data_IF_148186799966
#
_entry.id   IF_148186799966
#
_cell.length_a   1.000
_cell.length_b   1.000
_cell.length_c   1.000
_cell.angle_alpha   90.00
_cell.angle_beta   90.00
_cell.angle_gamma   90.00
#
_symmetry.space_group_name_H-M   'P 1'
#
loop_
_entity.id
_entity.type
_entity.pdbx_description
1 polymer ?
#
# COMPACT_ATOMS: atom_id res chain seq x y z
N UNK A 1 -8.63 18.29 -31.15
CA UNK A 1 -10.00 17.82 -31.66
C UNK A 1 -11.11 17.71 -30.85
N UNK A 2 -12.56 17.77 -30.65
CA UNK A 2 -13.61 18.05 -30.23
C UNK A 2 -14.00 16.56 -29.72
N UNK A 3 -14.60 16.60 -28.76
CA UNK A 3 -15.10 15.30 -28.50
C UNK A 3 -16.57 15.23 -28.48
N UNK A 4 -16.75 14.25 -30.07
CA UNK A 4 -18.65 14.90 -30.25
C UNK A 4 -19.38 13.95 -29.27
N UNK A 5 -19.13 12.80 -28.80
CA UNK A 5 -19.85 12.06 -28.19
C UNK A 5 -18.79 11.10 -27.43
N UNK A 6 -19.90 11.24 -25.67
CA UNK A 6 -19.44 10.39 -24.92
C UNK A 6 -19.48 8.82 -24.40
N UNK A 7 -18.29 8.29 -24.46
CA UNK A 7 -18.83 6.84 -24.97
C UNK A 7 -18.19 6.32 -23.81
N UNK A 8 -18.92 5.17 -23.08
CA UNK A 8 -18.08 4.67 -21.73
C UNK A 8 -18.13 2.98 -21.67
N UNK A 9 -16.96 2.64 -21.36
CA UNK A 9 -16.46 1.39 -21.04
C UNK A 9 -17.59 0.37 -20.37
N UNK A 10 -18.26 -0.61 -20.48
CA UNK A 10 -19.13 -1.76 -20.08
C UNK A 10 -18.49 -2.38 -19.50
N UNK A 11 -16.91 -2.43 -19.23
CA UNK A 11 -15.66 -3.49 -17.80
C UNK A 11 -14.77 -2.34 -18.42
N UNK A 12 -13.80 -2.67 -17.36
CA UNK A 12 -12.53 -1.82 -17.33
C UNK A 12 -11.48 -2.55 -18.11
N UNK A 13 -10.99 -1.88 -19.11
CA UNK A 13 -10.47 -2.34 -19.50
C UNK A 13 -8.91 -1.51 -20.07
N UNK A 14 -7.82 -2.51 -20.00
CA UNK A 14 -6.68 -1.33 -20.36
C UNK A 14 -6.45 -1.23 -21.99
N UNK A 15 -5.73 0.20 -21.59
CA UNK A 15 -5.99 0.87 -23.17
C UNK A 15 -7.33 1.30 -24.30
N UNK A 16 -7.85 1.43 -23.63
CA UNK A 16 -9.54 2.14 -23.95
C UNK A 16 -8.71 3.75 -24.47
N UNK A 17 -9.34 3.65 -25.83
CA UNK A 17 -9.16 4.90 -26.54
C UNK A 17 -10.33 6.03 -25.93
N UNK A 18 -11.30 5.47 -25.38
CA UNK A 18 -12.27 6.44 -24.84
C UNK A 18 -11.93 7.27 -23.67
N UNK A 19 -12.74 9.01 -23.92
CA UNK A 19 -12.19 9.94 -23.36
C UNK A 19 -12.13 9.21 -21.80
N UNK A 20 -13.53 8.56 -21.44
CA UNK A 20 -13.48 8.57 -19.29
C UNK A 20 -12.87 6.86 -19.61
N UNK A 21 -11.07 6.71 -19.52
CA UNK A 21 -10.25 5.86 -19.18
C UNK A 21 -11.36 5.31 -17.85
N UNK A 22 -11.95 4.50 -17.72
CA UNK A 22 -12.61 4.24 -16.47
C UNK A 22 -11.60 3.28 -15.57
N UNK A 23 -10.37 3.31 -15.62
CA UNK A 23 -9.58 2.87 -15.40
C UNK A 23 -8.77 4.03 -13.93
N UNK A 24 -8.58 5.50 -14.54
CA UNK A 24 -8.65 5.99 -13.46
C UNK A 24 -9.59 6.31 -12.28
N UNK A 25 -11.02 5.76 -12.67
CA UNK A 25 -12.24 5.92 -11.90
C UNK A 25 -12.41 4.95 -11.29
N UNK A 26 -12.02 3.30 -11.84
CA UNK A 26 -12.35 2.14 -10.95
C UNK A 26 -11.13 2.37 -9.58
N UNK A 27 -9.59 3.31 -9.85
CA UNK A 27 -8.51 3.31 -9.03
C UNK A 27 -9.14 3.81 -7.96
N UNK A 28 -9.99 4.93 -8.24
CA UNK A 28 -10.76 6.12 -7.35
C UNK A 28 -11.38 5.77 -6.42
N UNK A 29 -12.89 5.31 -6.74
CA UNK A 29 -13.96 4.47 -6.36
C UNK A 29 -13.73 3.17 -6.03
N UNK A 30 -12.77 2.57 -6.06
CA UNK A 30 -12.87 0.96 -5.83
C UNK A 30 -11.36 0.76 -4.89
N UNK A 31 -10.43 1.63 -4.89
CA UNK A 31 -8.83 1.47 -4.69
C UNK A 31 -8.27 -0.20 -4.93
N UNK A 32 -8.57 -0.71 -5.92
CA UNK A 32 -8.54 -2.11 -6.37
C UNK A 32 -7.95 -2.44 -5.85
N UNK A 33 -7.52 -3.38 -4.92
CA UNK A 33 -6.35 -4.47 -4.23
C UNK A 33 -6.22 -3.67 -2.96
N UNK A 34 -6.03 -4.40 -1.68
CA UNK A 34 -5.01 -4.11 -1.02
C UNK A 34 -3.72 -4.03 -1.20
N UNK A 35 -2.85 -3.18 -1.39
CA UNK A 35 -1.47 -3.22 -1.60
C UNK A 35 -0.80 -4.24 -0.60
N UNK A 36 -0.63 -4.99 -1.54
CA UNK A 36 -0.45 -6.60 -1.05
C UNK A 36 0.64 -6.84 -0.72
N UNK A 37 1.14 -7.12 0.27
CA UNK A 37 2.22 -7.49 0.96
C UNK A 37 2.81 -8.94 0.07
N UNK A 38 3.41 -9.60 -0.68
CA UNK A 38 3.88 -10.85 -1.14
C UNK A 38 4.93 -11.31 0.15
N UNK A 39 5.19 -12.80 -0.31
CA UNK A 39 6.32 -13.37 0.28
C UNK A 39 7.61 -12.79 -0.38
N UNK A 40 8.28 -12.49 1.08
CA UNK A 40 9.96 -12.42 0.61
C UNK A 40 9.96 -10.37 1.00
N UNK A 41 9.20 -9.65 0.31
CA UNK A 41 9.39 -8.60 0.40
C UNK A 41 9.66 -7.98 1.61
N UNK A 42 10.39 -6.52 1.66
CA UNK A 42 10.86 -5.85 2.31
C UNK A 42 9.90 -4.87 2.89
N UNK A 43 9.57 -4.74 4.27
CA UNK A 43 8.81 -3.71 5.09
C UNK A 43 9.58 -1.67 4.95
N UNK A 44 11.24 -2.36 4.27
CA UNK A 44 11.56 -0.79 3.92
C UNK A 44 10.80 -0.46 2.64
N UNK A 45 10.63 -0.75 1.72
CA UNK A 45 10.55 -0.66 0.42
C UNK A 45 8.36 -0.03 0.33
N UNK A 46 7.78 0.08 1.39
CA UNK A 46 6.45 0.25 1.78
C UNK A 46 6.48 1.64 2.49
N UNK A 47 7.14 2.79 1.47
CA UNK A 47 7.11 4.53 1.91
C UNK A 47 6.06 5.33 1.19
N UNK A 48 5.58 4.55 0.33
CA UNK A 48 4.02 5.79 -0.19
C UNK A 48 3.13 5.50 0.62
N UNK A 49 2.32 6.85 0.75
CA UNK A 49 1.04 6.52 1.71
C UNK A 49 0.22 5.93 1.66
N UNK A 50 -0.75 4.85 2.28
CA UNK A 50 -1.55 3.91 1.97
C UNK A 50 -1.33 2.63 2.74
N UNK A 51 -2.66 2.11 2.58
CA UNK A 51 -2.95 1.01 3.41
C UNK A 51 -2.42 -0.54 2.36
N UNK A 52 -1.18 -1.32 3.25
CA UNK A 52 -0.98 -2.66 2.72
C UNK A 52 -1.34 -3.65 3.84
N UNK A 53 -1.62 -5.09 3.28
CA UNK A 53 -1.93 -6.17 3.95
C UNK A 53 -0.84 -7.17 3.85
N UNK A 54 -0.52 -7.81 4.89
CA UNK A 54 -0.19 -8.82 5.14
C UNK A 54 -1.09 -10.22 5.04
N UNK A 55 -1.59 -11.43 4.01
CA UNK A 55 -2.87 -12.01 4.20
C UNK A 55 -2.72 -13.02 5.14
N UNK A 56 -1.18 -13.18 5.53
CA UNK A 56 -1.50 -15.06 6.36
C UNK A 56 0.09 -14.32 7.53
N UNK A 57 0.23 -15.26 8.76
CA UNK A 57 1.25 -15.12 9.10
C UNK A 57 2.41 -16.02 8.31
N UNK A 58 1.76 -17.26 7.10
CA UNK A 58 3.33 -17.48 6.51
C UNK A 58 3.73 -16.40 5.84
N UNK A 59 2.94 -15.30 5.22
CA UNK A 59 3.88 -14.32 4.51
C UNK A 59 4.51 -13.56 5.44
N UNK A 60 3.62 -13.05 6.34
CA UNK A 60 4.58 -12.11 7.17
C UNK A 60 5.74 -12.86 7.78
N UNK A 61 6.08 -14.08 7.72
CA UNK A 61 7.17 -14.82 8.69
C UNK A 61 8.17 -14.76 7.40
N UNK A 62 7.96 -14.80 6.14
CA UNK A 62 9.15 -14.55 5.48
C UNK A 62 9.80 -12.83 4.21
N UNK A 63 9.08 -11.91 5.34
CA UNK A 63 9.21 -10.59 5.49
C UNK A 63 10.21 -9.90 5.89
N UNK A 64 11.38 -9.23 5.14
CA UNK A 64 12.20 -8.69 5.79
C UNK A 64 11.93 -6.76 6.67
N UNK A 65 12.59 -6.49 7.28
CA UNK A 65 11.98 -5.57 8.58
C UNK A 65 10.56 -5.72 8.98
N UNK A 66 10.04 -6.92 9.55
CA UNK A 66 8.90 -6.86 10.32
C UNK A 66 8.89 -7.29 11.28
N UNK A 67 8.01 -6.81 12.37
CA UNK A 67 8.19 -6.98 13.44
C UNK A 67 7.55 -7.94 14.41
N UNK A 68 6.70 -8.82 13.51
CA UNK A 68 5.87 -10.11 13.95
C UNK A 68 5.94 -11.11 12.57
N UNK A 69 5.71 -12.40 13.15
CA UNK A 69 5.09 -13.01 11.97
C UNK A 69 3.59 -13.56 11.98
N UNK A 70 2.50 -13.05 12.86
CA UNK A 70 1.36 -13.00 12.23
C UNK A 70 0.68 -12.13 11.00
N UNK A 71 -0.06 -12.23 10.64
CA UNK A 71 -0.76 -11.40 9.63
C UNK A 71 -1.05 -10.36 10.09
N UNK A 72 -1.04 -9.17 9.23
CA UNK A 72 -1.17 -7.54 9.45
C UNK A 72 -1.57 -6.71 8.84
N UNK A 73 -2.12 -5.86 9.02
CA UNK A 73 -2.46 -4.43 8.26
C UNK A 73 -1.50 -3.56 8.64
N UNK A 74 -0.84 -3.02 7.42
CA UNK A 74 0.40 -1.64 7.78
C UNK A 74 -0.11 -0.42 7.46
N UNK A 75 0.04 0.59 7.87
CA UNK A 75 -0.27 2.08 7.54
C UNK A 75 0.80 2.70 7.23
N UNK A 76 1.06 3.73 5.96
CA UNK A 76 1.86 4.05 5.91
C UNK A 76 1.46 6.02 5.78
N UNK A 77 1.44 6.83 6.50
CA UNK A 77 0.63 7.67 6.81
C UNK A 77 0.98 8.85 6.32
N UNK A 78 2.38 9.66 6.34
CA UNK A 78 2.36 10.60 5.39
C UNK A 78 4.36 10.87 5.40
N UNK A 79 4.83 11.70 4.19
CA UNK A 79 5.88 11.68 3.96
C UNK A 79 6.05 13.62 4.10
N UNK A 80 7.08 14.16 4.58
CA UNK A 80 7.90 15.30 3.90
C UNK A 80 8.01 15.52 2.94
N UNK A 81 8.55 14.34 2.53
CA UNK A 81 9.17 14.70 1.11
C UNK A 81 8.24 12.92 0.27
N UNK A 82 8.17 12.58 -0.80
CA UNK A 82 7.46 11.53 -1.68
C UNK A 82 8.65 10.93 -1.96
N UNK A 83 9.69 11.33 -1.73
CA UNK A 83 10.91 10.50 -2.17
C UNK A 83 11.56 9.12 -0.93
N UNK A 84 12.04 8.25 -1.05
CA UNK A 84 12.48 6.58 -0.03
C UNK A 84 12.61 7.53 1.18
N UNK A 85 13.35 8.84 0.99
CA UNK A 85 14.68 9.59 1.96
C UNK A 85 13.52 10.11 3.03
N UNK A 86 12.16 10.27 2.71
CA UNK A 86 11.14 10.87 3.13
C UNK A 86 11.05 10.48 5.14
N UNK A 87 10.65 11.42 5.53
CA UNK A 87 10.01 11.13 6.69
C UNK A 87 8.68 10.52 6.71
N UNK A 88 8.67 9.41 6.84
CA UNK A 88 7.85 7.94 7.20
C UNK A 88 6.80 7.77 8.65
N UNK A 89 5.83 7.47 8.71
CA UNK A 89 5.60 6.93 9.99
C UNK A 89 4.69 5.36 9.27
N UNK A 90 5.14 4.39 9.46
CA UNK A 90 4.67 3.13 9.79
C UNK A 90 3.77 2.24 11.24
N UNK A 91 2.35 2.04 10.75
CA UNK A 91 2.07 1.49 11.55
C UNK A 91 1.76 0.02 11.51
N UNK A 92 1.70 -0.76 12.36
CA UNK A 92 1.27 -2.09 11.99
C UNK A 92 0.65 -2.50 13.03
N UNK A 93 -0.76 -3.43 12.58
CA UNK A 93 -1.58 -3.88 13.38
C UNK A 93 -2.06 -5.68 12.85
N UNK A 94 -1.13 -6.39 13.96
CA UNK A 94 -1.02 -7.80 13.69
C UNK A 94 -2.94 -8.32 14.00
N UNK A 95 -3.14 -9.02 12.98
CA UNK A 95 -4.30 -9.59 13.12
C UNK A 95 -5.09 -10.13 14.42
N UNK A 96 -4.00 -10.75 14.98
CA UNK A 96 -4.04 -11.54 15.83
C UNK A 96 -4.12 -11.45 17.50
N UNK A 97 -3.73 -10.01 17.54
CA UNK A 97 -3.63 -9.06 18.92
C UNK A 97 -3.83 -7.87 19.35
N UNK A 98 -5.20 -7.95 19.95
CA UNK A 98 -6.14 -6.72 20.78
C UNK A 98 -5.36 -5.99 21.10
N UNK A 99 -4.94 -4.51 20.64
CA UNK A 99 -4.42 -3.73 20.69
C UNK A 99 -2.77 -3.33 20.33
N UNK A 100 -2.33 -4.56 20.36
CA UNK A 100 -0.93 -4.80 20.31
C UNK A 100 -0.90 -4.21 18.85
N UNK A 101 -0.06 -2.47 18.65
CA UNK A 101 0.61 -2.51 17.25
C UNK A 101 1.74 -1.76 17.65
N UNK A 102 2.39 -1.83 16.32
CA UNK A 102 4.24 -1.15 16.01
C UNK A 102 4.41 -0.44 15.39
N UNK A 103 4.52 0.77 16.07
CA UNK A 103 4.88 2.02 15.10
C UNK A 103 6.66 2.33 15.12
N UNK A 104 6.94 2.28 13.93
CA UNK A 104 8.94 3.12 13.03
C UNK A 104 8.35 4.43 12.70
N UNK A 105 9.25 5.27 13.12
CA UNK A 105 9.77 6.13 12.19
C UNK A 105 10.83 5.90 11.14
N UNK A 106 10.65 6.23 9.61
CA UNK A 106 11.45 6.34 9.35
C UNK A 106 11.84 7.57 8.72
N UNK A 107 13.73 7.83 8.65
CA UNK A 107 14.38 9.31 8.37
C UNK A 107 15.04 8.81 7.15
N UNK A 108 14.88 7.61 6.30
CA UNK A 108 15.94 7.56 5.36
C UNK A 108 15.20 6.28 4.86
N UNK A 109 15.84 5.21 3.86
CA UNK A 109 15.51 4.26 2.98
C UNK A 109 15.26 2.86 3.63
N UNK A 110 16.26 3.06 5.31
CA UNK A 110 17.30 2.25 6.11
C UNK A 110 17.04 1.95 7.70
N UNK A 111 15.86 2.76 8.46
CA UNK A 111 16.56 3.68 9.10
C UNK A 111 15.43 3.80 10.58
N UNK A 112 14.87 2.74 11.12
CA UNK A 112 13.72 2.31 12.13
C UNK A 112 13.33 1.12 12.52
N UNK A 113 13.72 0.98 13.86
CA UNK A 113 13.23 0.10 14.37
C UNK A 113 11.60 0.08 15.04
N UNK A 114 11.43 -1.06 14.83
CA UNK A 114 9.77 -1.25 15.25
C UNK A 114 9.87 -1.13 17.22
N UNK A 115 8.41 -0.36 18.09
CA UNK A 115 8.82 0.06 19.29
C UNK A 115 7.12 0.91 19.99
#
# INVERSE_FOLDING_TARGET
QKQDILTFDQLPTSGSDNPVRSGGVSNWVYGTTPNTINSGDDLNDYYTPGTYRAGSGSIAATLYNCPTASGFRLEVVSTISTVASGYQIQRLYPNNSDGEFFMRRRLSAASGNWG
#
